data_IF_901954016819
#
_entry.id   IF_901954016819
#
_cell.length_a   1.000
_cell.length_b   1.000
_cell.length_c   1.000
_cell.angle_alpha   90.00
_cell.angle_beta   90.00
_cell.angle_gamma   90.00
#
_symmetry.space_group_name_H-M   'P 1'
#
loop_
_entity.id
_entity.type
_entity.pdbx_description
1 polymer ?
#
# COMPACT_ATOMS: atom_id res chain seq x y z
N UNK A 1 -7.90 18.32 21.43
CA UNK A 1 -7.16 18.14 20.01
C UNK A 1 -7.77 16.58 20.26
N UNK A 2 -8.89 16.05 19.14
CA UNK A 2 -9.04 15.05 18.44
C UNK A 2 -8.58 14.53 17.03
N UNK A 3 -7.31 14.26 17.30
CA UNK A 3 -7.05 12.96 16.07
C UNK A 3 -7.82 11.49 16.29
N UNK A 4 -9.55 11.63 16.38
CA UNK A 4 -9.41 10.18 15.87
C UNK A 4 -8.95 10.19 14.53
N UNK A 5 -7.72 9.13 14.04
CA UNK A 5 -7.39 8.02 13.47
C UNK A 5 -7.87 6.39 13.64
N UNK A 6 -8.73 6.38 13.37
CA UNK A 6 -9.19 4.94 13.35
C UNK A 6 -8.59 3.55 12.53
N UNK A 7 -7.00 3.81 12.99
CA UNK A 7 -6.20 2.32 12.47
C UNK A 7 -6.81 1.53 13.27
N UNK A 8 -7.19 -0.01 12.28
CA UNK A 8 -8.47 -1.15 12.53
C UNK A 8 -7.14 -1.50 13.34
N UNK A 9 -6.80 -1.80 15.08
CA UNK A 9 -5.97 -2.01 15.71
C UNK A 9 -5.60 -4.05 15.01
N UNK A 10 -4.13 -4.03 14.75
CA UNK A 10 -3.88 -5.69 14.91
C UNK A 10 -4.19 -5.73 15.75
N UNK A 11 -4.90 -7.56 16.05
CA UNK A 11 -5.47 -7.99 17.47
C UNK A 11 -4.33 -8.32 18.35
N UNK A 12 -2.92 -7.81 17.97
CA UNK A 12 -1.86 -8.34 18.96
C UNK A 12 -1.38 -6.91 18.50
N UNK A 13 -1.19 -5.86 19.45
CA UNK A 13 -0.60 -4.71 19.54
C UNK A 13 1.09 -4.74 19.05
N UNK A 14 1.94 -3.19 18.66
CA UNK A 14 3.01 -3.40 18.58
C UNK A 14 3.65 -4.11 19.84
N UNK A 15 3.72 -4.22 20.57
CA UNK A 15 4.42 -5.07 21.52
C UNK A 15 4.27 -6.87 21.41
N UNK A 16 3.59 -6.97 20.34
CA UNK A 16 3.68 -8.46 20.16
C UNK A 16 4.36 -8.66 18.82
N UNK A 17 5.39 -7.55 18.61
CA UNK A 17 6.71 -8.22 17.17
C UNK A 17 7.79 -7.34 17.30
N UNK A 18 8.94 -8.42 17.59
CA UNK A 18 10.19 -7.81 17.25
C UNK A 18 11.14 -8.23 16.12
N UNK A 19 12.29 -6.84 15.49
CA UNK A 19 12.76 -6.93 14.50
C UNK A 19 14.17 -7.55 14.84
N UNK A 20 14.65 -8.17 14.06
CA UNK A 20 16.53 -8.81 13.91
C UNK A 20 16.34 -8.95 12.53
N UNK A 21 18.25 -8.31 12.52
CA UNK A 21 18.75 -8.56 11.01
C UNK A 21 19.50 -9.93 11.45
N UNK A 22 19.19 -10.84 10.67
CA UNK A 22 19.71 -12.22 10.82
C UNK A 22 21.03 -12.25 9.83
N UNK A 23 21.34 -11.69 8.73
CA UNK A 23 22.30 -11.40 8.01
C UNK A 23 22.53 -10.34 7.02
N UNK A 24 23.70 -9.88 7.20
CA UNK A 24 23.52 -9.20 5.33
C UNK A 24 24.14 -10.02 4.22
N UNK A 25 23.36 -9.91 2.86
CA UNK A 25 24.17 -10.62 1.95
C UNK A 25 23.55 -9.63 0.56
N UNK A 26 24.28 -10.04 -0.39
CA UNK A 26 24.27 -9.86 -1.57
C UNK A 26 22.72 -9.88 -2.63
N UNK A 27 22.17 -8.96 -3.05
CA UNK A 27 20.68 -8.70 -3.60
C UNK A 27 20.87 -10.56 -4.57
N UNK A 28 21.55 -10.98 -5.31
CA UNK A 28 21.80 -12.57 -5.72
C UNK A 28 21.13 -12.97 -4.92
N UNK A 29 21.74 -13.05 -3.97
CA UNK A 29 21.58 -14.34 -2.91
C UNK A 29 20.04 -14.29 -2.03
N UNK A 30 19.19 -12.91 -2.13
CA UNK A 30 18.69 -12.81 -1.50
C UNK A 30 17.22 -13.85 -1.51
N UNK A 31 16.78 -14.16 -2.22
CA UNK A 31 15.58 -15.67 -2.54
C UNK A 31 16.75 -17.07 -1.30
N UNK A 32 17.82 -17.09 -1.96
CA UNK A 32 18.47 -18.77 -1.45
C UNK A 32 18.52 -18.09 0.12
N UNK A 33 19.18 -17.03 0.68
CA UNK A 33 19.00 -16.73 2.27
C UNK A 33 17.58 -16.81 2.89
N UNK A 34 16.91 -15.99 2.16
CA UNK A 34 15.33 -16.38 2.94
C UNK A 34 15.16 -17.92 2.57
N UNK A 35 14.69 -18.25 1.86
CA UNK A 35 14.53 -19.95 2.32
C UNK A 35 15.38 -20.49 3.12
N UNK A 36 16.72 -20.13 3.47
CA UNK A 36 17.45 -20.99 4.65
C UNK A 36 16.86 -20.50 5.08
N UNK A 37 16.89 -19.39 6.12
CA UNK A 37 16.48 -19.01 6.75
C UNK A 37 14.78 -19.57 7.19
N UNK A 38 14.29 -19.33 6.64
CA UNK A 38 12.42 -20.43 6.80
C UNK A 38 12.60 -21.69 6.47
N UNK A 39 13.82 -22.41 6.28
CA UNK A 39 13.81 -23.41 6.61
C UNK A 39 13.81 -24.04 7.64
N UNK A 40 14.82 -23.14 8.28
CA UNK A 40 16.29 -23.25 9.52
C UNK A 40 14.96 -23.11 10.63
N UNK A 41 14.70 -22.10 10.52
CA UNK A 41 13.66 -21.58 11.64
C UNK A 41 11.82 -21.89 11.83
N UNK A 42 11.61 -22.36 10.41
CA UNK A 42 10.54 -23.58 10.56
C UNK A 42 8.85 -22.17 11.28
N UNK A 43 9.24 -21.07 10.72
CA UNK A 43 7.94 -20.30 11.88
C UNK A 43 6.75 -20.81 11.32
N UNK A 44 6.02 -20.92 12.68
CA UNK A 44 4.51 -21.86 12.36
C UNK A 44 3.43 -20.44 11.77
N UNK A 45 4.15 -19.38 12.10
CA UNK A 45 3.12 -18.09 11.51
C UNK A 45 3.54 -17.94 9.64
N UNK A 46 4.08 -18.32 9.25
CA UNK A 46 5.11 -18.41 7.66
C UNK A 46 3.86 -18.96 6.80
N UNK A 47 2.62 -19.23 6.35
CA UNK A 47 1.91 -19.80 5.84
C UNK A 47 2.80 -20.28 4.46
N UNK A 48 3.12 -19.34 3.84
CA UNK A 48 4.18 -19.78 2.63
C UNK A 48 5.27 -20.17 2.62
N UNK A 49 5.60 -21.31 2.69
CA UNK A 49 6.79 -22.22 2.81
C UNK A 49 7.63 -21.84 1.80
N UNK A 50 7.53 -21.62 0.63
CA UNK A 50 8.34 -21.34 -0.49
C UNK A 50 9.11 -20.06 -0.65
N UNK A 51 9.88 -19.44 -0.54
CA UNK A 51 10.05 -17.70 -0.82
C UNK A 51 9.97 -17.32 -2.23
N UNK A 52 10.49 -18.13 -3.43
CA UNK A 52 10.25 -18.21 -4.44
C UNK A 52 8.76 -17.76 -4.99
N UNK A 53 7.96 -18.15 -4.54
CA UNK A 53 6.54 -18.38 -4.70
C UNK A 53 5.63 -16.75 -4.90
N UNK A 54 6.17 -16.05 -3.57
CA UNK A 54 5.93 -14.67 -3.39
C UNK A 54 5.91 -13.33 -5.09
N UNK A 55 7.13 -13.84 -5.30
CA UNK A 55 8.04 -12.98 -6.44
C UNK A 55 7.06 -13.99 -7.58
N UNK A 56 7.12 -15.30 -7.92
CA UNK A 56 6.34 -15.27 -9.03
C UNK A 56 4.86 -15.08 -9.27
N UNK A 57 4.38 -14.63 -8.08
CA UNK A 57 3.09 -15.08 -7.92
C UNK A 57 3.13 -13.19 -8.51
N UNK A 58 3.62 -12.49 -7.76
CA UNK A 58 4.10 -10.76 -8.06
C UNK A 58 4.05 -10.83 -10.14
N UNK A 59 5.23 -11.73 -10.50
CA UNK A 59 5.31 -11.26 -11.88
C UNK A 59 4.02 -11.73 -12.43
N UNK A 60 3.58 -13.16 -12.21
CA UNK A 60 2.28 -13.48 -13.30
C UNK A 60 0.85 -13.34 -13.27
N UNK A 61 0.81 -11.83 -12.21
CA UNK A 61 -0.54 -10.95 -12.19
C UNK A 61 -0.19 -9.76 -12.30
N UNK A 62 0.94 -9.74 -13.14
CA UNK A 62 1.12 -8.22 -14.00
C UNK A 62 0.97 -7.96 -15.34
N UNK A 63 0.30 -7.00 -15.73
CA UNK A 63 0.02 -7.04 -17.50
C UNK A 63 -0.56 -7.90 -18.46
N UNK A 64 -0.48 -8.55 -19.59
CA UNK A 64 -1.34 -9.69 -20.17
C UNK A 64 -1.55 -10.78 -19.22
N UNK A 65 -0.67 -10.85 -18.00
CA UNK A 65 -1.05 -12.19 -17.64
C UNK A 65 -2.07 -12.22 -16.66
N UNK A 66 -2.55 -10.86 -16.58
CA UNK A 66 -3.46 -10.78 -15.40
C UNK A 66 -4.74 -11.14 -15.94
N UNK A 67 -5.82 -12.13 -15.15
CA UNK A 67 -6.67 -12.22 -15.63
C UNK A 67 -7.82 -11.32 -16.30
N UNK A 68 -7.70 -10.20 -16.14
CA UNK A 68 -8.48 -8.90 -16.46
C UNK A 68 -7.67 -8.19 -17.36
N UNK A 69 -6.66 -8.66 -17.69
CA UNK A 69 -5.81 -7.26 -18.51
C UNK A 69 -6.69 -7.27 -19.79
N UNK A 70 -6.68 -6.01 -20.01
CA UNK A 70 -7.48 -5.88 -21.68
C UNK A 70 -9.24 -5.73 -21.37
N UNK A 71 -9.48 -5.92 -20.28
CA UNK A 71 -10.96 -5.87 -20.07
C UNK A 71 -11.15 -5.08 -19.85
N UNK A 72 -12.78 -4.38 -19.71
CA UNK A 72 -13.24 -3.16 -19.56
C UNK A 72 -14.63 -3.42 -18.63
N UNK A 73 -14.36 -2.65 -17.42
CA UNK A 73 -15.43 -2.49 -16.93
C UNK A 73 -17.16 -2.30 -17.34
N UNK A 74 -18.13 -2.91 -16.92
CA UNK A 74 -19.47 -2.59 -17.62
C UNK A 74 -19.94 -1.06 -17.12
N UNK A 75 -20.97 -0.70 -17.88
CA UNK A 75 -21.48 0.59 -17.73
C UNK A 75 -21.81 1.00 -15.86
N UNK A 76 -22.52 -0.28 -15.82
CA UNK A 76 -23.22 -0.57 -14.19
C UNK A 76 -21.89 -0.37 -13.39
N UNK A 77 -20.95 -1.38 -13.31
CA UNK A 77 -20.09 -1.61 -12.20
C UNK A 77 -19.47 -0.28 -12.47
N UNK A 78 -19.11 0.36 -13.58
CA UNK A 78 -18.47 1.89 -13.65
C UNK A 78 -19.24 2.74 -12.63
N UNK A 79 -20.42 3.29 -12.67
CA UNK A 79 -21.53 3.22 -12.40
C UNK A 79 -21.44 3.39 -10.90
N UNK A 80 -21.71 2.22 -10.54
CA UNK A 80 -21.13 1.94 -9.28
C UNK A 80 -19.86 2.09 -8.36
N UNK A 81 -19.01 1.77 -9.01
CA UNK A 81 -17.68 2.50 -8.60
C UNK A 81 -17.67 3.93 -8.58
N UNK A 82 -17.91 4.98 -9.22
CA UNK A 82 -18.69 6.16 -9.22
C UNK A 82 -19.02 6.71 -8.09
N UNK A 83 -20.25 5.88 -7.57
CA UNK A 83 -21.54 6.36 -6.52
C UNK A 83 -20.89 5.65 -5.22
N UNK A 84 -20.05 4.47 -5.12
CA UNK A 84 -19.29 4.07 -4.29
C UNK A 84 -17.97 4.92 -3.91
N UNK A 85 -17.11 5.53 -4.40
CA UNK A 85 -16.10 5.79 -3.97
C UNK A 85 -16.44 6.97 -2.76
N UNK A 86 -15.94 7.11 -1.87
CA UNK A 86 -15.98 7.80 -0.85
C UNK A 86 -15.36 9.04 -1.04
N UNK A 87 -16.39 9.98 -0.95
CA UNK A 87 -16.39 11.25 -0.68
C UNK A 87 -15.38 11.76 -0.75
N UNK A 88 -14.01 12.45 -1.94
CA UNK A 88 -12.72 12.43 -1.95
C UNK A 88 -12.41 13.33 -0.53
N UNK A 89 -12.41 13.09 -0.04
CA UNK A 89 -11.52 14.46 1.36
C UNK A 89 -11.40 15.45 0.62
N UNK A 90 -11.59 16.58 0.85
CA UNK A 90 -11.22 17.81 0.07
C UNK A 90 -10.12 18.24 1.10
N UNK A 91 -8.81 18.69 0.65
CA UNK A 91 -7.51 18.81 1.39
C UNK A 91 -7.82 20.32 1.72
N UNK A 92 -7.45 21.38 2.66
CA UNK A 92 -7.92 22.37 3.34
C UNK A 92 -6.40 22.40 3.57
N UNK A 93 -5.59 23.45 2.62
CA UNK A 93 -4.51 24.36 2.63
C UNK A 93 -4.69 25.21 3.72
N UNK A 94 -3.77 25.70 4.71
CA UNK A 94 -3.89 26.48 5.47
C UNK A 94 -2.49 27.57 4.79
N UNK A 95 -2.18 28.65 4.98
CA UNK A 95 -1.26 29.52 4.99
C UNK A 95 -0.94 29.92 6.55
N UNK A 96 0.31 30.04 6.60
CA UNK A 96 0.95 30.11 8.02
C UNK A 96 1.18 31.85 8.46
N UNK A 97 1.13 32.73 7.05
CA UNK A 97 1.48 33.56 7.68
C UNK A 97 0.15 34.93 7.58
N UNK A 98 -0.97 34.86 7.08
CA UNK A 98 -2.10 35.01 7.36
C UNK A 98 -3.52 33.92 8.15
N UNK A 99 -3.14 32.64 8.39
CA UNK A 99 -4.57 32.00 8.57
C UNK A 99 -5.39 31.98 7.65
N UNK A 100 -5.19 31.91 6.14
CA UNK A 100 -6.12 31.59 5.11
C UNK A 100 -6.28 29.99 5.19
N UNK A 101 -7.63 29.78 4.53
CA UNK A 101 -7.68 28.54 4.76
C UNK A 101 -8.56 28.66 3.29
N UNK A 102 -7.54 27.60 2.43
CA UNK A 102 -8.02 27.35 0.81
C UNK A 102 -8.17 25.79 0.44
N UNK A 103 -9.64 25.61 0.38
CA UNK A 103 -10.15 24.18 0.27
C UNK A 103 -10.02 23.43 -1.30
N UNK A 104 -9.41 22.41 -1.48
CA UNK A 104 -9.17 21.85 -2.55
C UNK A 104 -9.58 20.18 -2.74
N UNK A 105 -10.80 20.21 -3.56
CA UNK A 105 -10.76 18.39 -4.42
C UNK A 105 -9.67 17.82 -3.88
N UNK A 106 -8.63 17.86 -4.19
CA UNK A 106 -7.77 16.58 -3.66
C UNK A 106 -6.25 17.10 -4.36
N UNK A 107 -5.24 16.50 -3.01
CA UNK A 107 -3.88 17.17 -3.56
C UNK A 107 -3.82 17.35 -4.74
N UNK A 108 -3.53 16.71 -6.02
CA UNK A 108 -3.21 17.07 -7.46
C UNK A 108 -3.88 18.21 -7.83
N UNK A 109 -5.24 18.61 -7.67
CA UNK A 109 -5.55 20.36 -7.58
C UNK A 109 -5.04 21.31 -6.64
N UNK A 110 -4.34 20.77 -5.47
CA UNK A 110 -3.53 21.89 -4.56
C UNK A 110 -2.47 21.78 -5.46
N UNK A 111 -1.93 20.55 -5.68
CA UNK A 111 -0.19 20.84 -6.05
C UNK A 111 -0.02 22.03 -7.47
N UNK A 112 -1.40 21.37 -8.50
CA UNK A 112 -1.29 22.60 -9.93
C UNK A 112 -1.63 24.04 -9.27
N UNK A 113 -2.15 24.53 -8.60
CA UNK A 113 -3.00 25.63 -7.94
C UNK A 113 -1.59 26.33 -7.37
N UNK A 114 -0.47 25.21 -6.69
CA UNK A 114 0.64 25.93 -6.56
C UNK A 114 1.49 25.76 -7.42
N UNK A 115 1.99 25.52 -8.40
CA UNK A 115 2.76 25.33 -9.62
C UNK A 115 3.63 23.89 -9.22
N UNK A 116 3.44 23.23 -7.93
CA UNK A 116 3.92 22.27 -7.14
C UNK A 116 4.14 20.31 -8.23
N UNK A 117 5.15 20.03 -8.20
CA UNK A 117 5.23 18.63 -9.25
C UNK A 117 4.14 17.78 -8.42
N UNK A 118 3.42 17.01 -9.06
CA UNK A 118 2.53 15.81 -8.26
C UNK A 118 3.58 14.67 -7.76
#
# INVERSE_FOLDING_TARGET
MDNQRIIEENQHGYNAFTLYILEYCEKEELIIREQYYLDKLNPSYNILKLAEVKRLMSVNNTKEKHPFFGKKHSEISRASMILNRKAVLAVDVIDTTNGEIKRFRSNSEAARFFNISE
#
